data_IF_630652591011
#
_entry.id   IF_630652591011
#
_cell.length_a   1.000
_cell.length_b   1.000
_cell.length_c   1.000
_cell.angle_alpha   90.00
_cell.angle_beta   90.00
_cell.angle_gamma   90.00
#
_symmetry.space_group_name_H-M   'P 1'
#
loop_
_entity.id
_entity.type
_entity.pdbx_description
1 polymer ?
#
# COMPACT_ATOMS: atom_id res chain seq x y z
N UNK A 1 -4.11 -6.17 7.65
CA UNK A 1 -2.59 -6.30 7.01
C UNK A 1 -2.72 -7.47 5.47
N UNK A 2 -1.26 -7.24 5.19
CA UNK A 2 -1.78 -8.55 3.88
C UNK A 2 0.10 -8.66 3.69
N UNK A 3 0.12 -10.46 3.79
CA UNK A 3 1.04 -10.67 3.19
C UNK A 3 1.39 -10.94 2.04
N UNK A 4 2.52 -10.00 1.37
CA UNK A 4 3.26 -10.39 -0.15
C UNK A 4 4.55 -11.59 -0.05
N UNK A 5 5.04 -12.33 -1.54
CA UNK A 5 6.01 -12.78 -1.40
C UNK A 5 7.20 -12.73 -0.82
N UNK A 6 8.01 -13.29 -0.16
CA UNK A 6 9.56 -12.73 0.67
C UNK A 6 10.17 -11.72 -0.75
N UNK A 7 10.22 -11.95 -1.67
CA UNK A 7 11.17 -11.73 -2.95
C UNK A 7 10.86 -10.10 -3.03
N UNK A 8 10.02 -10.03 -2.43
CA UNK A 8 9.62 -8.48 -2.32
C UNK A 8 10.36 -7.36 -1.15
N UNK A 9 10.80 -8.05 -0.41
CA UNK A 9 11.85 -8.02 0.35
C UNK A 9 11.04 -7.28 1.34
N UNK A 10 9.57 -7.25 1.72
CA UNK A 10 8.74 -6.39 2.47
C UNK A 10 8.28 -7.49 3.78
N UNK A 11 8.18 -6.85 4.88
CA UNK A 11 7.57 -7.47 6.07
C UNK A 11 5.74 -7.53 5.50
N UNK A 12 5.16 -8.27 6.26
CA UNK A 12 3.38 -7.48 6.09
C UNK A 12 3.31 -6.17 6.14
N UNK A 13 2.28 -5.79 5.02
CA UNK A 13 2.19 -4.60 4.68
C UNK A 13 1.22 -4.29 5.59
N UNK A 14 0.66 -2.87 6.47
CA UNK A 14 -0.10 -2.69 6.97
C UNK A 14 -1.06 -1.56 6.17
N UNK A 15 -2.39 -1.58 6.27
CA UNK A 15 -3.02 -0.93 5.40
C UNK A 15 -4.17 0.04 6.58
N UNK A 16 -4.09 1.20 6.86
CA UNK A 16 -5.01 1.62 7.22
C UNK A 16 -5.82 2.53 6.94
N UNK A 17 -6.98 2.46 6.63
CA UNK A 17 -8.53 2.99 5.48
C UNK A 17 -8.90 4.12 6.72
N UNK A 18 -8.45 5.38 6.14
CA UNK A 18 -9.30 6.82 6.63
C UNK A 18 -10.24 6.88 5.18
N UNK A 19 -11.20 7.82 6.13
CA UNK A 19 -12.57 7.99 5.32
C UNK A 19 -12.30 8.59 4.01
N UNK A 20 -11.49 8.92 3.26
CA UNK A 20 -10.90 9.59 2.11
C UNK A 20 -9.83 8.68 1.25
N UNK A 21 -8.77 8.27 2.50
CA UNK A 21 -7.24 7.76 1.79
C UNK A 21 -7.36 6.54 2.38
N UNK A 22 -5.92 6.20 1.94
CA UNK A 22 -5.33 4.55 2.43
C UNK A 22 -3.73 5.18 2.61
N UNK A 23 -3.36 4.55 3.98
CA UNK A 23 -1.88 4.74 4.19
C UNK A 23 -1.48 3.05 4.09
N UNK A 24 -0.94 2.87 3.25
CA UNK A 24 0.60 1.54 3.26
C UNK A 24 1.64 1.70 4.25
N UNK A 25 2.10 0.79 5.10
CA UNK A 25 3.13 0.56 5.59
C UNK A 25 3.91 -0.25 5.77
N UNK A 26 4.83 -0.92 5.77
CA UNK A 26 5.87 -1.82 5.69
C UNK A 26 7.16 -1.71 6.44
N UNK A 27 8.07 -3.12 6.48
CA UNK A 27 9.43 -2.58 6.99
C UNK A 27 10.31 -3.61 5.82
N UNK A 28 11.26 -3.13 5.49
CA UNK A 28 11.95 -3.64 4.32
C UNK A 28 12.79 -5.58 5.29
N UNK A 29 12.94 -6.13 4.76
CA UNK A 29 14.07 -7.13 5.65
C UNK A 29 15.29 -6.81 5.81
N UNK A 30 15.82 -6.00 5.53
CA UNK A 30 16.81 -4.99 6.07
C UNK A 30 16.44 -4.24 7.41
N UNK A 31 15.06 -4.14 7.73
CA UNK A 31 14.88 -2.99 9.21
C UNK A 31 14.60 -1.89 8.46
N UNK A 32 14.47 -1.22 7.27
CA UNK A 32 14.09 -0.16 6.59
C UNK A 32 12.97 0.03 7.12
N UNK A 33 12.08 0.90 7.48
CA UNK A 33 10.59 1.45 7.65
C UNK A 33 10.15 2.09 5.90
N UNK A 34 8.80 1.47 5.33
CA UNK A 34 8.42 2.13 4.47
C UNK A 34 6.98 2.68 3.96
N UNK A 35 6.60 3.78 3.91
CA UNK A 35 5.52 4.06 3.76
C UNK A 35 5.15 4.97 2.46
N UNK A 36 3.21 4.97 2.27
CA UNK A 36 2.88 5.70 1.45
C UNK A 36 1.49 6.25 2.04
N UNK A 37 1.61 7.11 2.56
CA UNK A 37 0.25 8.10 2.89
C UNK A 37 -0.80 8.74 2.29
N UNK A 38 -1.84 8.87 2.13
CA UNK A 38 -3.01 9.70 1.83
C UNK A 38 -3.57 9.35 0.54
N UNK A 39 -2.90 7.77 0.32
CA UNK A 39 -3.30 7.67 -1.30
C UNK A 39 -4.87 7.56 -1.15
N UNK A 40 -4.96 8.29 -2.47
CA UNK A 40 -6.54 8.13 -2.92
C UNK A 40 -6.84 7.80 -4.45
N UNK A 41 -8.25 7.69 -4.72
CA UNK A 41 -8.59 6.94 -5.92
C UNK A 41 -8.22 7.70 -7.39
N UNK A 42 -8.34 8.86 -7.13
CA UNK A 42 -7.63 9.55 -8.37
C UNK A 42 -6.20 10.38 -8.39
N UNK A 43 -5.61 9.85 -7.92
CA UNK A 43 -4.05 10.48 -7.00
C UNK A 43 -3.12 10.72 -8.50
N UNK A 44 -3.56 10.16 -9.53
CA UNK A 44 -2.82 10.43 -10.78
C UNK A 44 -1.94 8.70 -10.94
N UNK A 45 -2.20 7.33 -10.52
CA UNK A 45 -1.01 6.63 -10.10
C UNK A 45 -0.94 6.16 -8.89
N UNK A 46 -0.39 4.53 -9.09
CA UNK A 46 -0.05 4.22 -7.94
C UNK A 46 0.91 4.60 -6.91
N UNK A 47 1.09 4.01 -5.67
CA UNK A 47 2.11 4.32 -5.04
C UNK A 47 3.21 3.23 -5.09
N UNK A 48 4.42 3.48 -4.69
CA UNK A 48 5.27 2.58 -4.95
C UNK A 48 6.04 2.39 -3.98
N UNK A 49 6.63 1.22 -3.55
CA UNK A 49 7.20 0.48 -2.39
C UNK A 49 8.10 -0.83 -2.94
N UNK A 50 9.56 -0.93 -2.48
CA UNK A 50 10.03 -2.02 -3.60
C UNK A 50 9.38 -2.82 -4.77
N UNK A 51 9.23 -2.20 -5.38
CA UNK A 51 8.63 -2.65 -7.32
C UNK A 51 7.53 -2.85 -6.78
N UNK A 52 6.55 -2.44 -5.88
CA UNK A 52 4.98 -3.21 -5.43
C UNK A 52 4.31 -2.10 -5.78
N UNK A 53 3.55 -1.69 -6.87
CA UNK A 53 2.78 -1.16 -6.63
C UNK A 53 1.51 -1.23 -6.45
N UNK A 54 0.89 -0.03 -5.65
CA UNK A 54 -0.41 0.33 -4.36
C UNK A 54 -1.51 0.66 -4.86
N UNK A 55 -2.33 0.99 -5.80
CA UNK A 55 -3.67 1.85 -6.37
C UNK A 55 -4.68 1.30 -5.14
N UNK A 56 -5.38 2.62 -5.06
CA UNK A 56 -6.44 3.05 -4.55
C UNK A 56 -7.39 3.24 -5.60
N UNK A 57 -8.84 2.51 -5.37
CA UNK A 57 -9.69 2.51 -6.40
C UNK A 57 -10.64 3.08 -6.34
N UNK A 58 -11.14 3.14 -4.76
CA UNK A 58 -12.55 3.66 -4.17
C UNK A 58 -12.15 3.40 -2.85
N UNK A 59 -12.54 4.37 -1.80
CA UNK A 59 -12.62 4.63 -0.35
C UNK A 59 -13.51 4.85 -0.50
N UNK A 60 -14.66 4.03 0.74
CA UNK A 60 -15.57 4.99 1.24
C UNK A 60 -15.84 4.36 3.04
N UNK A 61 -15.78 5.43 3.85
CA UNK A 61 -15.47 5.13 5.10
C UNK A 61 -14.43 4.35 5.30
N UNK A 62 -14.36 3.46 6.71
CA UNK A 62 -13.35 2.48 6.43
C UNK A 62 -13.19 1.25 5.66
N UNK A 63 -13.66 1.33 4.44
CA UNK A 63 -13.67 0.46 3.42
C UNK A 63 -12.71 0.79 2.11
N UNK A 64 -11.61 0.28 1.51
CA UNK A 64 -10.71 0.68 0.44
C UNK A 64 -11.03 -0.74 -0.79
N UNK A 65 -10.77 -0.49 -1.58
CA UNK A 65 -10.76 -1.63 -2.90
C UNK A 65 -9.05 -1.29 -3.10
N UNK A 66 -8.58 -1.90 -3.47
CA UNK A 66 -6.68 -1.32 -3.68
C UNK A 66 -6.56 -2.52 -4.83
N UNK A 67 -5.86 -2.14 -5.40
CA UNK A 67 -5.13 -2.90 -6.51
C UNK A 67 -4.02 -3.10 -6.52
N UNK A 68 -3.25 -4.15 -6.33
CA UNK A 68 -1.75 -4.25 -5.82
C UNK A 68 -1.45 -5.05 -6.83
N UNK A 69 0.06 -4.58 -7.70
CA UNK A 69 0.61 -5.41 -8.93
C UNK A 69 1.99 -5.13 -8.66
N UNK A 70 2.82 -5.61 -9.86
CA UNK A 70 3.94 -5.51 -9.76
C UNK A 70 4.73 -6.21 -10.73
N UNK A 71 5.92 -5.49 -11.82
CA UNK A 71 6.78 -6.08 -12.96
C UNK A 71 7.80 -6.89 -12.73
#
# INVERSE_FOLDING_TARGET
MITLGDKWGLSPVEITVEDESVTFYSVSTSGAQMSIAGQTPDQGGPGTINDVNFEVLAVQGKKAVIMITHE
#
